data_IF_112056069045
#
_entry.id   IF_112056069045
#
_cell.length_a   1.000
_cell.length_b   1.000
_cell.length_c   1.000
_cell.angle_alpha   90.00
_cell.angle_beta   90.00
_cell.angle_gamma   90.00
#
_symmetry.space_group_name_H-M   'P 1'
#
loop_
_entity.id
_entity.type
_entity.pdbx_description
1 polymer ?
#
# COMPACT_ATOMS: atom_id res chain seq x y z
N UNK A 1 9.52 -13.08 9.97
CA UNK A 1 10.87 -13.36 8.69
C UNK A 1 11.59 -12.06 8.89
N UNK A 2 10.81 -10.53 8.48
CA UNK A 2 12.10 -9.52 8.24
C UNK A 2 12.79 -9.27 10.10
N UNK A 3 12.11 -9.59 10.83
CA UNK A 3 12.96 -9.72 12.32
C UNK A 3 14.16 -10.66 12.24
N UNK A 4 14.41 -11.60 11.25
CA UNK A 4 15.38 -12.57 11.55
C UNK A 4 16.61 -12.04 10.66
N UNK A 5 15.97 -11.63 9.46
CA UNK A 5 17.39 -11.05 8.52
C UNK A 5 18.13 -9.35 8.74
N UNK A 6 17.30 -8.70 9.67
CA UNK A 6 17.42 -7.07 10.56
C UNK A 6 18.30 -7.36 11.66
N UNK A 7 17.87 -8.46 12.92
CA UNK A 7 18.11 -8.82 14.02
C UNK A 7 20.01 -9.15 13.92
N UNK A 8 20.41 -9.48 12.94
CA UNK A 8 21.90 -9.93 12.88
C UNK A 8 22.41 -9.20 12.53
N UNK A 9 21.94 -8.47 11.40
CA UNK A 9 22.63 -7.01 11.37
C UNK A 9 22.98 -5.48 11.87
N UNK A 10 21.68 -5.82 12.93
CA UNK A 10 21.23 -4.95 13.92
C UNK A 10 22.32 -5.00 14.88
N UNK A 11 22.75 -6.28 15.40
CA UNK A 11 23.53 -6.64 16.21
C UNK A 11 24.64 -6.77 15.62
N UNK A 12 25.44 -6.75 14.40
CA UNK A 12 26.50 -6.55 13.75
C UNK A 12 26.98 -4.92 14.00
N UNK A 13 25.81 -3.57 13.71
CA UNK A 13 25.95 -2.37 13.90
C UNK A 13 26.17 -2.25 15.06
N UNK A 14 25.60 -2.71 16.16
CA UNK A 14 25.40 -2.71 17.79
C UNK A 14 26.76 -2.51 18.20
N UNK A 15 27.62 -3.58 17.64
CA UNK A 15 29.43 -3.42 17.87
C UNK A 15 30.08 -2.40 17.92
N UNK A 16 29.69 -1.63 16.60
CA UNK A 16 30.55 -0.57 16.33
C UNK A 16 30.05 0.74 16.90
N UNK A 17 28.93 0.67 18.05
CA UNK A 17 28.38 1.59 18.57
C UNK A 17 28.43 1.49 20.17
N UNK A 18 29.46 -0.19 20.54
CA UNK A 18 29.51 -0.27 21.96
C UNK A 18 30.76 0.73 22.54
N UNK A 19 30.40 0.93 23.47
CA UNK A 19 30.94 1.94 24.37
C UNK A 19 31.01 3.44 23.92
N UNK A 20 30.16 4.03 23.14
CA UNK A 20 29.41 4.92 22.71
C UNK A 20 28.43 5.61 23.25
N UNK A 21 27.69 5.26 24.18
CA UNK A 21 26.60 5.26 24.81
C UNK A 21 25.68 4.83 23.88
N UNK A 22 25.42 3.77 22.82
CA UNK A 22 24.98 4.00 21.76
C UNK A 22 24.15 2.63 22.09
N UNK A 23 22.80 3.08 21.11
CA UNK A 23 21.97 1.09 21.36
C UNK A 23 21.69 1.30 19.83
N UNK A 24 21.29 0.40 19.14
CA UNK A 24 20.26 -0.12 18.09
C UNK A 24 19.51 -0.59 18.28
N UNK A 25 18.13 0.05 17.20
CA UNK A 25 16.76 -0.91 17.66
C UNK A 25 16.46 -0.80 16.04
N UNK A 26 15.65 -1.57 15.96
CA UNK A 26 14.62 -2.12 15.52
C UNK A 26 13.19 -2.15 15.65
N UNK A 27 12.35 -1.80 14.47
CA UNK A 27 11.21 -0.92 14.55
C UNK A 27 9.97 -1.56 13.14
N UNK A 28 8.52 -2.27 13.53
CA UNK A 28 8.25 -2.51 12.41
C UNK A 28 7.87 -1.15 11.41
N UNK A 29 6.74 -1.45 10.67
CA UNK A 29 6.22 -0.29 9.50
C UNK A 29 5.67 0.61 10.28
N UNK A 30 5.04 0.43 11.88
CA UNK A 30 4.12 1.23 12.55
C UNK A 30 5.31 1.97 13.49
N UNK A 31 6.83 1.76 13.25
CA UNK A 31 7.19 2.48 14.45
C UNK A 31 7.53 1.44 16.08
N UNK A 32 6.68 0.79 15.85
CA UNK A 32 7.14 -0.21 17.36
C UNK A 32 8.39 -1.04 17.50
N UNK A 33 8.67 -0.60 17.91
CA UNK A 33 10.09 -1.22 18.57
C UNK A 33 10.04 -2.58 18.92
N UNK A 34 10.95 -3.40 18.12
CA UNK A 34 10.63 -5.08 18.21
C UNK A 34 11.80 -5.62 19.33
N UNK A 35 13.08 -4.94 18.95
CA UNK A 35 14.29 -5.36 19.55
C UNK A 35 15.16 -4.32 20.09
N UNK A 36 16.25 -4.52 20.70
CA UNK A 36 16.99 -3.37 21.19
C UNK A 36 19.01 -3.96 21.65
N UNK A 37 19.17 -3.31 20.82
CA UNK A 37 21.00 -3.92 21.65
C UNK A 37 21.55 -2.98 21.58
N UNK A 38 22.55 -2.84 22.83
CA UNK A 38 23.81 -1.82 23.39
C UNK A 38 24.16 -2.25 24.14
N UNK A 39 24.60 -1.18 25.13
CA UNK A 39 24.98 -1.25 26.19
C UNK A 39 24.38 -1.15 27.61
N UNK A 40 24.25 -1.76 28.80
CA UNK A 40 23.40 -1.91 29.41
C UNK A 40 22.81 -0.73 30.18
N UNK A 41 23.80 0.44 30.71
CA UNK A 41 23.51 1.60 30.78
C UNK A 41 22.72 2.29 29.86
N UNK A 42 23.11 2.23 28.96
CA UNK A 42 22.72 3.37 27.34
C UNK A 42 20.80 2.36 27.66
N UNK A 43 20.94 0.80 27.15
CA UNK A 43 19.76 0.08 27.69
C UNK A 43 18.35 0.28 28.73
N UNK A 44 18.70 1.01 29.74
CA UNK A 44 18.31 0.87 30.71
C UNK A 44 17.72 3.11 30.72
N UNK A 45 18.62 3.18 29.94
CA UNK A 45 18.56 5.09 30.28
C UNK A 45 17.34 5.11 28.84
N UNK A 46 17.43 4.04 28.05
CA UNK A 46 16.36 4.19 26.79
C UNK A 46 15.35 3.61 27.23
N UNK A 47 14.80 2.69 27.87
CA UNK A 47 13.69 2.09 28.51
C UNK A 47 13.03 3.61 29.15
N UNK A 48 13.83 4.32 29.97
CA UNK A 48 13.59 5.67 31.27
C UNK A 48 12.71 6.58 29.99
N UNK A 49 13.32 6.68 28.46
CA UNK A 49 12.90 7.41 27.60
C UNK A 49 11.66 6.98 26.38
N UNK A 50 11.18 6.04 27.04
CA UNK A 50 10.51 4.77 26.07
C UNK A 50 11.01 4.55 24.87
N UNK A 51 12.35 4.36 24.44
CA UNK A 51 13.14 4.00 23.24
C UNK A 51 13.45 2.57 24.02
N UNK A 52 12.27 1.16 23.89
CA UNK A 52 12.25 0.09 24.14
C UNK A 52 11.81 -0.49 23.64
N UNK A 53 11.48 -1.82 23.69
CA UNK A 53 10.70 -2.83 22.79
C UNK A 53 9.34 -2.73 23.36
N UNK A 54 8.45 -2.52 22.24
CA UNK A 54 7.20 -1.87 22.01
C UNK A 54 6.91 -0.92 22.61
N UNK A 55 7.89 -0.36 22.57
CA UNK A 55 8.01 1.95 22.29
C UNK A 55 6.91 2.07 21.19
N UNK A 56 6.41 2.77 20.90
CA UNK A 56 5.64 3.31 19.64
C UNK A 56 6.65 4.75 19.12
N UNK A 57 7.45 5.05 18.16
CA UNK A 57 8.17 5.86 17.78
C UNK A 57 7.69 5.92 16.31
N UNK A 58 6.51 6.24 15.64
CA UNK A 58 6.40 7.05 14.46
C UNK A 58 6.21 8.65 14.74
N UNK A 59 6.43 9.27 13.49
CA UNK A 59 6.08 10.68 13.65
C UNK A 59 4.96 11.15 13.97
N UNK A 60 3.57 10.52 13.98
CA UNK A 60 2.61 10.29 15.05
C UNK A 60 2.20 10.94 15.93
N UNK A 61 3.51 9.40 17.03
CA UNK A 61 3.49 9.43 18.20
C UNK A 61 4.29 10.20 19.22
N UNK A 62 5.29 10.49 18.36
CA UNK A 62 6.34 11.25 19.57
C UNK A 62 7.02 12.48 18.59
N UNK A 63 6.38 12.79 17.10
CA UNK A 63 7.25 14.05 16.56
C UNK A 63 8.49 13.02 15.96
N UNK A 64 9.15 14.82 15.34
CA UNK A 64 9.96 13.79 14.43
C UNK A 64 11.51 13.36 15.27
N UNK A 65 12.17 12.33 14.73
CA UNK A 65 12.96 10.81 15.44
C UNK A 65 13.34 10.09 14.51
N UNK A 66 14.15 10.05 14.42
CA UNK A 66 15.50 9.23 13.81
C UNK A 66 14.60 7.61 13.40
N UNK A 67 13.66 7.09 14.03
CA UNK A 67 12.71 5.98 13.51
C UNK A 67 11.56 6.27 12.61
N UNK A 68 10.75 7.31 13.18
CA UNK A 68 9.71 7.87 12.67
C UNK A 68 10.06 8.72 11.06
N UNK A 69 10.90 9.34 11.35
CA UNK A 69 11.12 10.22 9.94
C UNK A 69 11.74 9.02 8.94
N UNK A 70 12.50 8.39 9.34
CA UNK A 70 13.16 7.15 8.57
C UNK A 70 12.05 6.21 7.54
N UNK A 71 10.83 6.15 8.44
CA UNK A 71 9.79 5.65 7.40
C UNK A 71 9.53 6.19 6.28
N UNK A 72 8.91 7.87 6.61
CA UNK A 72 8.63 8.79 5.75
C UNK A 72 9.56 8.75 4.58
N UNK A 73 11.31 9.13 4.95
CA UNK A 73 12.59 9.28 3.91
C UNK A 73 12.44 8.20 3.16
N UNK A 74 13.13 8.43 1.49
CA UNK A 74 13.52 7.70 1.03
C UNK A 74 14.97 7.19 0.84
N UNK A 75 15.94 7.51 2.26
CA UNK A 75 16.93 7.01 2.64
C UNK A 75 17.21 7.06 3.71
N UNK A 76 18.50 7.06 4.26
CA UNK A 76 18.87 7.15 6.08
C UNK A 76 19.12 8.50 6.24
N UNK A 77 18.32 9.03 7.68
CA UNK A 77 18.24 10.07 7.57
C UNK A 77 18.72 10.08 9.47
N UNK A 78 19.27 11.50 9.64
CA UNK A 78 19.92 11.94 10.89
C UNK A 78 19.00 12.96 11.70
N UNK A 79 19.03 13.16 12.93
CA UNK A 79 18.19 13.53 13.83
C UNK A 79 19.19 14.31 15.36
N UNK A 80 19.36 15.45 15.60
CA UNK A 80 19.85 15.98 16.26
C UNK A 80 19.45 16.16 17.24
N UNK A 81 19.89 16.31 18.46
CA UNK A 81 19.24 16.92 19.71
C UNK A 81 18.26 17.99 19.62
N UNK A 82 18.35 19.14 19.30
CA UNK A 82 16.97 19.68 19.36
C UNK A 82 16.25 19.91 17.62
N UNK A 83 16.55 19.10 16.67
CA UNK A 83 15.92 18.55 15.71
C UNK A 83 14.78 17.28 16.13
N UNK A 84 14.98 16.72 17.41
CA UNK A 84 14.16 16.25 17.68
C UNK A 84 12.63 17.22 18.36
N UNK A 85 11.42 16.82 18.03
CA UNK A 85 10.04 17.43 18.28
C UNK A 85 10.19 17.55 19.81
N UNK A 86 9.91 16.23 20.20
CA UNK A 86 10.08 16.57 21.84
C UNK A 86 11.32 16.65 22.45
N UNK A 87 10.77 17.85 23.49
CA UNK A 87 12.17 18.07 24.33
C UNK A 87 13.09 16.85 25.53
N UNK A 88 12.22 15.90 25.53
CA UNK A 88 12.81 15.08 26.33
C UNK A 88 14.09 13.93 25.93
N UNK A 89 13.67 14.46 24.53
CA UNK A 89 14.87 13.68 23.14
C UNK A 89 15.95 14.19 23.18
N UNK A 90 16.07 15.76 23.39
CA UNK A 90 17.03 16.55 22.86
C UNK A 90 18.69 15.96 23.43
N UNK A 91 18.97 15.55 24.57
CA UNK A 91 20.21 14.64 24.84
C UNK A 91 20.48 13.37 23.69
N UNK A 92 19.55 12.74 22.77
CA UNK A 92 20.02 12.17 22.03
C UNK A 92 20.17 12.64 20.21
N UNK A 93 21.18 12.03 20.02
CA UNK A 93 21.87 11.70 18.40
C UNK A 93 20.78 10.71 17.64
N UNK A 94 20.50 10.65 16.64
CA UNK A 94 19.51 9.51 16.21
C UNK A 94 20.21 9.52 14.69
N UNK A 95 20.01 8.09 13.96
CA UNK A 95 20.06 7.90 12.67
C UNK A 95 19.29 6.52 12.02
N UNK A 96 18.16 6.85 11.47
CA UNK A 96 17.65 5.51 10.93
C UNK A 96 17.42 5.19 9.65
N UNK A 97 17.08 4.11 9.14
CA UNK A 97 16.50 3.78 7.26
C UNK A 97 15.61 2.83 7.53
N UNK A 98 14.66 3.07 6.57
CA UNK A 98 13.75 2.38 6.45
C UNK A 98 14.27 1.28 5.57
N UNK A 99 13.63 -0.24 5.90
CA UNK A 99 13.65 -0.87 4.86
C UNK A 99 12.36 -1.42 3.90
N UNK A 100 12.55 -1.41 3.08
CA UNK A 100 11.12 -1.33 2.11
C UNK A 100 10.52 -2.84 1.63
N UNK A 101 9.23 -2.95 1.61
CA UNK A 101 8.78 -3.97 0.70
C UNK A 101 9.41 -3.59 -1.17
N UNK A 102 9.75 -4.94 -1.23
CA UNK A 102 10.48 -4.65 -2.68
C UNK A 102 9.37 -4.75 -3.95
N UNK A 103 8.13 -4.86 -3.89
CA UNK A 103 7.27 -4.99 -4.83
C UNK A 103 6.27 -3.64 -4.38
N UNK A 104 5.64 -3.28 -3.28
CA UNK A 104 5.27 -1.98 -3.06
C UNK A 104 6.01 -1.22 -2.95
N UNK A 105 7.10 -1.09 -2.30
CA UNK A 105 7.78 0.06 -2.04
C UNK A 105 7.63 0.64 -0.26
N UNK A 106 6.46 -0.09 -0.17
CA UNK A 106 6.11 0.70 1.40
C UNK A 106 7.24 0.39 2.52
N UNK A 107 7.52 0.85 3.21
CA UNK A 107 8.33 0.60 4.36
C UNK A 107 7.51 -0.62 5.58
N UNK A 108 8.80 -1.64 5.47
CA UNK A 108 8.04 -2.58 6.40
C UNK A 108 8.57 -2.95 7.69
N UNK A 109 9.93 -2.07 7.98
CA UNK A 109 10.24 -2.19 9.01
C UNK A 109 11.59 -0.86 8.97
N UNK A 110 11.85 -0.26 9.98
CA UNK A 110 13.23 0.44 10.01
C UNK A 110 14.29 0.25 11.37
N UNK A 111 15.41 0.63 10.97
CA UNK A 111 16.47 -0.22 11.35
C UNK A 111 16.95 1.58 12.67
N UNK A 112 17.19 1.69 13.65
CA UNK A 112 17.88 3.06 14.15
C UNK A 112 18.86 2.90 14.86
N UNK A 113 19.98 3.78 14.77
CA UNK A 113 21.20 3.63 15.91
C UNK A 113 20.85 5.34 16.58
N UNK A 114 20.57 5.12 17.77
CA UNK A 114 21.15 6.46 19.17
C UNK A 114 21.98 6.34 20.10
N UNK A 115 22.19 7.26 20.11
CA UNK A 115 23.83 7.68 21.27
C UNK A 115 23.39 8.43 21.95
N UNK A 116 23.59 8.60 23.15
CA UNK A 116 23.23 9.39 24.61
C UNK A 116 23.96 10.20 24.70
N UNK A 117 24.18 11.45 24.87
CA UNK A 117 25.02 13.00 24.86
C UNK A 117 26.06 12.62 24.39
N UNK A 118 26.63 11.49 23.45
CA UNK A 118 27.98 11.62 22.66
C UNK A 118 27.53 12.15 20.83
N UNK A 119 28.29 11.73 20.30
CA UNK A 119 28.07 12.35 18.56
C UNK A 119 28.07 10.78 18.03
N UNK A 120 27.32 10.82 16.72
CA UNK A 120 27.19 9.44 16.27
C UNK A 120 28.48 9.61 15.24
N UNK A 121 28.78 8.03 15.42
CA UNK A 121 30.39 7.99 14.27
C UNK A 121 30.01 8.47 13.18
N UNK A 122 30.74 9.33 12.44
CA UNK A 122 30.54 9.69 11.09
C UNK A 122 30.39 8.60 9.89
N UNK A 123 30.04 7.51 10.13
CA UNK A 123 30.28 6.58 9.14
C UNK A 123 28.65 5.63 9.98
N UNK A 124 27.95 5.88 10.97
CA UNK A 124 26.48 5.98 11.34
C UNK A 124 25.68 5.67 10.16
N UNK A 125 25.23 6.67 9.25
CA UNK A 125 24.62 6.52 8.04
C UNK A 125 24.83 5.78 6.97
N UNK A 126 26.00 5.43 6.74
CA UNK A 126 26.97 4.63 6.00
C UNK A 126 26.43 3.14 6.20
N UNK A 127 26.93 2.73 7.87
CA UNK A 127 26.29 1.15 8.32
C UNK A 127 24.74 0.76 7.84
N UNK A 128 24.00 1.84 8.56
CA UNK A 128 22.49 1.94 8.54
C UNK A 128 22.38 1.68 6.61
N UNK A 129 22.23 2.57 5.88
CA UNK A 129 23.06 2.40 4.73
C UNK A 129 23.44 0.66 4.26
N UNK A 130 24.32 0.21 4.71
CA UNK A 130 24.54 -0.85 3.82
C UNK A 130 24.04 -1.94 4.32
N UNK A 131 23.43 -1.98 5.81
CA UNK A 131 22.58 -2.60 6.54
C UNK A 131 21.18 -3.08 5.70
N UNK A 132 20.32 -2.00 5.55
CA UNK A 132 19.52 -1.83 4.73
C UNK A 132 19.42 -2.29 3.32
N UNK A 133 20.95 -2.14 2.35
CA UNK A 133 20.83 -2.84 0.99
C UNK A 133 21.29 -4.26 1.01
N UNK A 134 22.07 -4.36 2.57
CA UNK A 134 21.77 -5.87 2.19
C UNK A 134 20.80 -6.90 2.73
N UNK A 135 19.93 -6.25 3.27
CA UNK A 135 18.59 -6.43 3.12
C UNK A 135 17.42 -6.83 2.53
N UNK A 136 17.80 -5.79 1.56
CA UNK A 136 16.81 -5.34 0.25
C UNK A 136 17.44 -6.53 -0.42
N UNK A 137 18.78 -6.43 -0.65
CA UNK A 137 19.28 -7.35 -1.71
C UNK A 137 18.48 -8.78 -1.34
N UNK A 138 18.52 -9.33 -0.04
CA UNK A 138 17.73 -10.50 0.45
C UNK A 138 16.50 -10.72 -0.33
N UNK A 139 15.64 -9.58 0.47
CA UNK A 139 14.13 -9.70 0.03
C UNK A 139 13.74 -9.42 -1.50
N UNK A 140 14.81 -9.10 -2.32
CA UNK A 140 14.35 -9.31 -3.52
C UNK A 140 15.13 -10.76 -4.54
N UNK A 141 15.95 -11.11 -3.60
CA UNK A 141 16.32 -12.16 -3.96
C UNK A 141 14.92 -13.35 -4.04
N UNK A 142 14.68 -13.11 -2.36
CA UNK A 142 13.47 -14.21 -2.11
C UNK A 142 12.46 -13.87 -2.78
N UNK A 143 12.21 -12.59 -3.80
CA UNK A 143 11.19 -12.29 -4.10
C UNK A 143 11.17 -12.67 -5.98
N UNK A 144 12.55 -12.31 -6.55
CA UNK A 144 13.00 -13.23 -8.03
C UNK A 144 12.60 -14.82 -7.63
N UNK A 145 12.95 -15.42 -6.65
CA UNK A 145 12.14 -17.02 -6.17
C UNK A 145 11.35 -17.36 -5.96
N UNK A 146 9.99 -17.04 -5.28
CA UNK A 146 9.11 -16.72 -5.35
C UNK A 146 8.17 -16.47 -6.99
N UNK A 147 8.52 -15.26 -7.60
CA UNK A 147 8.18 -15.18 -8.86
C UNK A 147 8.06 -16.12 -9.92
N UNK A 148 9.36 -17.09 -9.93
CA UNK A 148 10.09 -18.18 -10.63
C UNK A 148 8.90 -19.17 -10.14
N UNK A 149 8.85 -19.55 -8.40
CA UNK A 149 7.62 -20.64 -8.58
C UNK A 149 6.11 -20.43 -9.01
N UNK A 150 5.88 -19.36 -8.61
CA UNK A 150 4.25 -18.54 -9.22
C UNK A 150 4.65 -18.78 -10.81
N UNK A 151 5.69 -18.34 -11.81
CA UNK A 151 5.58 -18.76 -13.24
C UNK A 151 5.58 -20.45 -13.42
N UNK A 152 6.23 -21.15 -12.40
CA UNK A 152 6.25 -22.67 -12.61
C UNK A 152 4.64 -23.26 -12.88
N UNK A 153 3.98 -22.56 -11.43
CA UNK A 153 3.14 -23.27 -10.71
C UNK A 153 1.77 -22.98 -11.76
N UNK A 154 1.89 -21.85 -12.58
CA UNK A 154 0.89 -20.96 -14.01
C UNK A 154 1.34 -22.22 -14.96
N UNK A 155 2.22 -22.44 -15.23
CA UNK A 155 2.76 -23.43 -16.41
C UNK A 155 1.75 -24.85 -16.20
N UNK A 156 2.09 -25.40 -14.65
CA UNK A 156 1.66 -26.76 -14.38
C UNK A 156 0.18 -26.10 -14.95
N UNK A 157 -0.32 -24.99 -14.44
CA UNK A 157 -1.97 -25.15 -14.16
C UNK A 157 -2.46 -24.95 -15.57
N UNK A 158 -1.65 -23.98 -16.53
CA UNK A 158 -2.22 -24.02 -17.67
C UNK A 158 -2.11 -25.16 -18.81
N UNK A 159 -1.67 -26.11 -18.63
CA UNK A 159 -1.38 -27.22 -18.96
C UNK A 159 -2.01 -28.28 -18.74
N UNK A 160 -3.34 -28.11 -17.58
CA UNK A 160 -4.41 -28.99 -17.01
C UNK A 160 -5.59 -27.70 -17.28
N UNK A 161 -5.60 -26.91 -17.84
CA UNK A 161 -6.87 -25.77 -17.22
C UNK A 161 -7.20 -25.57 -19.03
N UNK A 162 -8.00 -25.41 -19.63
CA UNK A 162 -8.73 -24.58 -20.89
C UNK A 162 -9.52 -23.45 -19.99
N UNK A 163 -10.01 -22.83 -19.02
CA UNK A 163 -10.02 -21.52 -19.09
C UNK A 163 -8.68 -20.57 -18.34
N UNK A 164 -8.82 -19.41 -18.57
CA UNK A 164 -7.42 -18.48 -18.23
C UNK A 164 -7.80 -18.83 -16.94
N UNK A 165 -6.14 -18.29 -17.01
CA UNK A 165 -4.95 -18.61 -15.37
C UNK A 165 -4.37 -17.55 -15.82
N UNK A 166 -3.78 -16.92 -14.35
CA UNK A 166 -3.35 -15.87 -14.03
C UNK A 166 -2.18 -16.20 -12.49
N UNK A 167 -1.03 -16.06 -12.32
CA UNK A 167 -0.38 -15.62 -10.97
C UNK A 167 -0.28 -14.49 -10.57
N UNK A 168 -0.37 -14.27 -8.97
CA UNK A 168 -0.35 -13.37 -8.36
C UNK A 168 0.63 -13.83 -7.47
N UNK A 169 1.04 -12.53 -6.88
CA UNK A 169 1.98 -12.38 -5.59
C UNK A 169 1.31 -12.10 -4.60
N UNK A 170 1.90 -12.26 -3.22
CA UNK A 170 1.09 -11.82 -1.96
C UNK A 170 0.38 -10.58 -1.59
N UNK A 171 1.00 -9.24 -2.70
CA UNK A 171 0.57 -8.23 -2.70
C UNK A 171 -0.73 -7.89 -3.58
N UNK A 172 -0.92 -8.51 -4.02
CA UNK A 172 -1.67 -8.78 -5.76
C UNK A 172 -1.27 -8.36 -6.94
N UNK A 173 -0.29 -7.88 -7.20
CA UNK A 173 0.50 -8.28 -8.36
C UNK A 173 0.80 -9.14 -9.27
N UNK A 174 0.23 -8.97 -10.66
CA UNK A 174 0.47 -10.30 -11.72
C UNK A 174 2.10 -10.40 -11.55
N UNK A 175 2.59 -11.76 -11.44
CA UNK A 175 3.46 -12.18 -12.45
C UNK A 175 3.32 -12.83 -13.60
N UNK A 176 2.37 -13.02 -14.05
CA UNK A 176 2.29 -13.92 -15.61
C UNK A 176 0.60 -14.12 -15.41
N UNK A 177 0.17 -14.61 -16.30
CA UNK A 177 -1.01 -14.42 -17.34
C UNK A 177 -1.50 -14.76 -18.64
N UNK A 178 -2.17 -15.61 -18.86
CA UNK A 178 -2.71 -16.15 -20.37
C UNK A 178 -3.62 -15.10 -21.07
N UNK A 179 -4.03 -15.32 -22.18
CA UNK A 179 -4.09 -13.96 -23.04
C UNK A 179 -6.02 -13.72 -22.30
N UNK A 180 -6.79 -14.79 -22.11
CA UNK A 180 -8.12 -14.64 -21.30
C UNK A 180 -7.77 -13.88 -20.34
N UNK A 181 -7.21 -14.12 -18.86
CA UNK A 181 -6.69 -13.49 -17.78
C UNK A 181 -6.15 -12.34 -17.75
N UNK A 182 -5.01 -11.52 -18.97
CA UNK A 182 -4.49 -10.70 -19.17
C UNK A 182 -5.22 -9.12 -19.76
N UNK A 183 -6.19 -10.14 -20.62
CA UNK A 183 -7.43 -9.02 -21.19
C UNK A 183 -8.03 -8.42 -20.05
N UNK A 184 -8.91 -9.50 -19.20
CA UNK A 184 -9.30 -9.26 -17.89
C UNK A 184 -8.46 -8.50 -16.43
N UNK A 185 -7.73 -8.32 -16.59
CA UNK A 185 -6.19 -7.79 -15.71
C UNK A 185 -5.85 -6.78 -15.92
N UNK A 186 -5.60 -6.14 -17.69
CA UNK A 186 -5.29 -5.23 -18.44
C UNK A 186 -3.84 -5.49 -18.43
N UNK A 187 -3.10 -6.57 -18.29
CA UNK A 187 -1.63 -7.03 -18.48
C UNK A 187 -1.52 -7.91 -19.69
N UNK A 188 0.37 -7.84 -19.69
CA UNK A 188 0.34 -8.16 -21.17
C UNK A 188 0.39 -9.97 -21.03
N UNK A 189 0.12 -10.67 -22.27
CA UNK A 189 -0.58 -12.19 -22.03
C UNK A 189 1.12 -12.55 -22.13
N UNK A 190 1.39 -13.54 -21.15
CA UNK A 190 2.59 -14.38 -21.55
C UNK A 190 3.38 -13.92 -21.34
N UNK A 191 3.80 -12.75 -20.86
CA UNK A 191 4.85 -12.31 -20.31
C UNK A 191 5.00 -12.58 -19.06
N UNK A 192 6.49 -13.12 -18.50
CA UNK A 192 6.48 -13.66 -17.09
C UNK A 192 7.39 -12.36 -16.22
N UNK A 193 7.12 -11.70 -14.99
CA UNK A 193 7.53 -10.42 -14.44
C UNK A 193 8.12 -10.98 -12.86
N UNK A 194 9.08 -12.02 -13.36
CA UNK A 194 9.91 -12.81 -12.55
C UNK A 194 10.42 -11.97 -11.22
N UNK A 195 10.82 -10.49 -11.81
CA UNK A 195 11.22 -9.36 -10.54
C UNK A 195 10.45 -8.83 -10.35
N UNK A 196 10.59 -8.38 -8.61
CA UNK A 196 9.32 -7.77 -8.03
C UNK A 196 8.97 -6.73 -8.93
N UNK A 197 9.98 -5.89 -9.40
CA UNK A 197 9.73 -4.26 -9.57
C UNK A 197 9.31 -4.41 -11.66
N UNK A 198 9.02 -5.34 -11.90
CA UNK A 198 8.71 -5.36 -12.90
C UNK A 198 7.52 -6.05 -12.99
N UNK A 199 6.51 -6.33 -11.69
CA UNK A 199 5.11 -6.87 -11.55
C UNK A 199 4.17 -5.63 -12.02
N UNK A 200 2.98 -6.43 -12.37
CA UNK A 200 2.26 -5.75 -12.92
C UNK A 200 1.07 -5.13 -11.95
N UNK A 201 0.59 -4.18 -11.99
CA UNK A 201 -0.94 -3.82 -11.43
C UNK A 201 -1.71 -4.26 -12.22
N UNK A 202 -3.02 -5.28 -11.45
CA UNK A 202 -4.26 -5.48 -12.15
C UNK A 202 -4.84 -4.23 -11.82
N UNK A 203 -5.83 -4.10 -13.43
CA UNK A 203 -6.88 -3.36 -12.94
C UNK A 203 -7.93 -3.91 -12.64
N UNK A 204 -8.06 -4.50 -11.86
CA UNK A 204 -9.29 -4.77 -11.20
C UNK A 204 -9.16 -4.56 -9.59
N UNK A 205 -9.73 -3.29 -9.27
CA UNK A 205 -9.25 -3.13 -8.06
C UNK A 205 -9.87 -3.81 -6.49
N UNK A 206 -10.52 -5.11 -7.03
CA UNK A 206 -11.01 -5.91 -5.91
C UNK A 206 -9.96 -6.76 -5.69
N UNK A 207 -8.58 -7.14 -6.46
CA UNK A 207 -8.18 -8.28 -6.67
C UNK A 207 -6.79 -8.20 -5.21
N UNK A 208 -6.28 -6.76 -5.03
CA UNK A 208 -5.61 -6.87 -3.68
C UNK A 208 -6.55 -7.64 -2.56
N UNK A 209 -7.44 -7.09 -2.66
CA UNK A 209 -8.13 -7.41 -1.23
C UNK A 209 -8.64 -8.84 -1.12
N UNK A 210 -9.13 -9.21 -2.19
CA UNK A 210 -8.93 -10.79 -2.25
C UNK A 210 -7.95 -11.78 -1.71
N UNK A 211 -6.86 -11.14 -2.66
CA UNK A 211 -5.37 -12.10 -2.35
C UNK A 211 -5.00 -12.17 -0.99
N UNK A 212 -5.06 -10.27 0.00
CA UNK A 212 -4.93 -10.07 1.35
C UNK A 212 -5.86 -11.43 1.59
N UNK A 213 -7.27 -11.17 1.53
CA UNK A 213 -8.04 -12.46 2.61
C UNK A 213 -7.57 -14.03 2.06
N UNK A 214 -7.09 -14.23 0.79
CA UNK A 214 -7.06 -15.47 0.43
C UNK A 214 -5.35 -15.92 0.99
N UNK A 215 -4.25 -14.94 1.22
CA UNK A 215 -3.26 -14.92 2.11
C UNK A 215 -3.45 -15.36 3.66
N UNK A 216 -4.40 -14.26 4.08
CA UNK A 216 -4.46 -14.43 5.44
C UNK A 216 -5.20 -16.01 5.90
N UNK A 217 -6.30 -16.92 5.08
CA UNK A 217 -6.63 -17.96 5.46
C UNK A 217 -5.78 -19.03 5.01
N UNK A 218 -5.10 -19.02 3.78
CA UNK A 218 -3.83 -20.14 3.34
C UNK A 218 -2.94 -19.96 4.09
N UNK A 219 -2.55 -19.18 5.14
CA UNK A 219 -1.95 -19.48 6.55
C UNK A 219 -1.97 -20.06 7.49
N UNK A 220 -3.45 -20.21 7.84
CA UNK A 220 -3.51 -21.32 8.53
C UNK A 220 -4.78 -22.52 7.99
N UNK A 221 -4.37 -22.48 6.53
CA UNK A 221 -5.41 -24.15 5.77
C UNK A 221 -4.99 -23.98 4.52
N UNK A 222 -3.47 -24.41 4.52
CA UNK A 222 -2.65 -24.42 3.18
C UNK A 222 -3.57 -25.16 2.12
N UNK A 223 -4.30 -26.32 1.98
CA UNK A 223 -4.56 -26.55 0.93
C UNK A 223 -6.25 -25.81 0.82
N UNK A 224 -6.49 -24.78 1.39
CA UNK A 224 -7.61 -23.78 0.97
C UNK A 224 -8.06 -23.31 -0.58
N UNK A 225 -8.88 -23.93 -1.20
CA UNK A 225 -9.45 -23.06 -2.42
C UNK A 225 -10.66 -22.18 -2.15
N UNK A 226 -10.54 -20.71 -2.98
CA UNK A 226 -11.33 -20.17 -3.21
C UNK A 226 -11.53 -19.73 -3.83
N UNK A 227 -13.29 -19.54 -4.20
CA UNK A 227 -13.98 -18.62 -5.22
C UNK A 227 -14.91 -17.66 -4.30
N UNK A 228 -14.82 -16.70 -5.66
CA UNK A 228 -15.52 -15.37 -5.59
C UNK A 228 -15.75 -14.90 -7.19
N UNK A 229 -16.20 -13.65 -6.97
CA UNK A 229 -17.10 -12.92 -8.76
C UNK A 229 -15.86 -12.15 -8.66
N UNK A 230 -15.21 -11.68 -9.12
CA UNK A 230 -14.80 -10.47 -10.07
C UNK A 230 -15.49 -9.32 -10.84
N UNK A 231 -15.39 -7.83 -10.58
CA UNK A 231 -15.86 -7.18 -11.50
C UNK A 231 -14.80 -6.55 -12.59
N UNK A 232 -14.97 -6.78 -13.66
CA UNK A 232 -13.70 -5.92 -14.58
C UNK A 232 -14.42 -5.02 -14.53
N UNK A 233 -13.39 -3.51 -15.34
CA UNK A 233 -14.12 -2.24 -15.20
C UNK A 233 -14.96 -2.34 -17.06
N UNK A 234 -14.55 -2.89 -17.57
CA UNK A 234 -15.64 -3.17 -19.17
C UNK A 234 -16.53 -4.27 -19.34
N UNK A 235 -16.87 -4.86 -18.05
CA UNK A 235 -17.76 -5.66 -18.42
C UNK A 235 -19.01 -5.30 -17.28
N UNK A 236 -19.76 -5.50 -17.55
CA UNK A 236 -21.16 -5.12 -16.62
C UNK A 236 -21.63 -6.52 -15.76
N UNK A 237 -21.32 -7.54 -16.05
CA UNK A 237 -21.55 -8.85 -15.68
C UNK A 237 -20.05 -9.27 -14.90
N UNK A 238 -20.17 -9.99 -13.75
CA UNK A 238 -19.10 -10.52 -12.87
C UNK A 238 -18.43 -11.84 -13.19
N UNK A 239 -17.51 -11.86 -13.33
CA UNK A 239 -16.25 -12.83 -13.53
C UNK A 239 -16.29 -13.74 -12.34
N UNK A 240 -17.08 -15.35 -12.36
CA UNK A 240 -15.97 -16.13 -11.25
C UNK A 240 -14.48 -16.62 -11.70
N UNK A 241 -14.10 -16.10 -10.15
CA UNK A 241 -12.77 -16.58 -10.61
C UNK A 241 -12.46 -18.18 -8.88
N UNK A 242 -11.81 -18.89 -9.72
CA UNK A 242 -11.16 -19.73 -8.40
C UNK A 242 -10.06 -19.05 -7.70
N UNK A 243 -9.63 -19.29 -6.73
CA UNK A 243 -8.23 -18.96 -6.84
C UNK A 243 -7.55 -19.90 -5.40
N UNK A 244 -6.64 -20.56 -5.59
CA UNK A 244 -5.87 -21.25 -5.10
C UNK A 244 -4.22 -20.60 -4.38
N UNK A 245 -3.88 -21.12 -3.32
CA UNK A 245 -2.74 -20.00 -2.69
C UNK A 245 -1.41 -21.30 -3.41
N UNK A 246 -0.06 -20.59 -3.72
CA UNK A 246 0.96 -21.16 -4.09
C UNK A 246 2.15 -21.16 -2.55
N UNK A 247 2.93 -22.11 -2.51
CA UNK A 247 3.72 -22.48 -1.95
C UNK A 247 5.25 -22.71 -1.91
N UNK A 248 6.00 -22.04 -1.36
CA UNK A 248 7.72 -22.29 -1.62
C UNK A 248 8.30 -22.88 -0.32
N UNK A 249 8.60 -23.71 0.08
CA UNK A 249 9.32 -24.59 0.83
C UNK A 249 8.58 -24.07 2.52
N UNK A 250 7.19 -24.24 2.03
CA UNK A 250 6.05 -23.99 3.10
C UNK A 250 6.25 -22.43 3.16
N UNK A 251 6.58 -21.54 2.66
CA UNK A 251 5.84 -20.46 3.04
C UNK A 251 4.96 -20.06 1.43
N UNK A 252 3.92 -19.56 1.89
CA UNK A 252 3.48 -18.50 0.68
C UNK A 252 3.75 -17.47 0.55
N UNK A 253 4.24 -18.33 -1.21
CA UNK A 253 4.27 -16.70 -2.13
C UNK A 253 3.69 -15.99 -2.81
N UNK A 254 2.35 -16.75 -2.81
CA UNK A 254 1.30 -16.15 -4.02
C UNK A 254 -0.14 -17.25 -4.29
N UNK A 255 -0.65 -16.41 -5.19
CA UNK A 255 -1.94 -17.22 -5.71
C UNK A 255 -1.62 -17.72 -7.17
N UNK A 256 -2.66 -18.85 -7.43
CA UNK A 256 -3.12 -18.94 -8.97
C UNK A 256 -4.36 -18.71 -9.14
N UNK A 257 -5.43 -18.16 -9.99
CA UNK A 257 -5.88 -17.53 -10.68
C UNK A 257 -6.98 -18.27 -11.69
N UNK A 258 -7.86 -18.89 -11.86
CA UNK A 258 -8.53 -19.40 -13.12
C UNK A 258 -9.86 -18.48 -12.76
N UNK A 259 -10.20 -18.29 -14.05
CA UNK A 259 -11.47 -17.81 -14.56
C UNK A 259 -11.91 -18.61 -15.12
N UNK A 260 -13.57 -18.78 -14.27
CA UNK A 260 -14.38 -19.76 -14.39
C UNK A 260 -15.13 -20.35 -13.22
N UNK A 261 -15.89 -21.25 -13.64
CA UNK A 261 -17.20 -21.65 -12.06
C UNK A 261 -15.71 -22.10 -11.06
N UNK A 262 -16.63 -22.37 -10.27
CA UNK A 262 -16.21 -23.08 -8.67
C UNK A 262 -15.39 -24.67 -9.15
N UNK A 263 -14.63 -24.60 -8.71
CA UNK A 263 -13.40 -25.68 -8.81
C UNK A 263 -14.51 -26.80 -7.33
N UNK A 264 -15.14 -28.23 -8.01
CA UNK A 264 -15.41 -28.87 -6.63
C UNK A 264 -14.51 -28.63 -5.01
N UNK A 265 -15.65 -28.47 -4.28
CA UNK A 265 -14.42 -28.05 -2.83
C UNK A 265 -14.52 -26.62 -2.78
N UNK A 266 -14.11 -25.76 -3.64
CA UNK A 266 -14.08 -24.49 -3.70
C UNK A 266 -14.84 -23.88 -2.60
N UNK A 267 -13.96 -23.08 -1.27
CA UNK A 267 -15.24 -22.36 -0.19
C UNK A 267 -15.26 -20.70 -1.05
N UNK A 268 -16.75 -20.65 -1.14
CA UNK A 268 -16.90 -19.58 -1.25
C UNK A 268 -16.27 -18.54 -0.24
N UNK A 269 -15.55 -17.27 -0.57
CA UNK A 269 -14.96 -16.34 0.11
C UNK A 269 -16.64 -15.51 0.41
N UNK A 270 -16.23 -15.42 2.00
CA UNK A 270 -17.47 -15.14 2.79
C UNK A 270 -17.64 -13.55 1.78
N UNK A 271 -19.42 -13.28 1.74
CA UNK A 271 -19.53 -12.38 1.15
C UNK A 271 -19.94 -11.31 2.41
N UNK A 272 -19.05 -10.83 2.95
CA UNK A 272 -18.78 -10.06 3.83
C UNK A 272 -20.29 -9.09 3.65
N UNK A 273 -21.50 -9.00 4.74
CA UNK A 273 -22.52 -8.82 4.72
C UNK A 273 -23.55 -7.78 3.75
N UNK A 274 -24.59 -7.85 4.05
CA UNK A 274 -25.02 -6.62 3.04
C UNK A 274 -24.08 -5.25 2.67
N UNK A 275 -23.93 -4.56 1.74
CA UNK A 275 -22.90 -3.79 1.82
C UNK A 275 -21.38 -3.70 1.31
N UNK A 276 -20.85 -4.91 1.17
CA UNK A 276 -19.88 -5.11 0.59
C UNK A 276 -19.57 -4.75 -0.84
N UNK A 277 -18.67 -3.80 -1.22
CA UNK A 277 -18.54 -2.80 -2.69
C UNK A 277 -18.51 -4.01 -3.81
N UNK A 278 -17.43 -5.25 -3.25
CA UNK A 278 -16.57 -5.73 -4.24
C UNK A 278 -17.90 -6.67 -5.20
N UNK A 279 -19.29 -6.96 -4.31
CA UNK A 279 -20.11 -8.09 -5.24
C UNK A 279 -20.90 -7.50 -5.93
N UNK A 280 -21.20 -5.80 -6.19
CA UNK A 280 -21.92 -5.50 -7.00
C UNK A 280 -21.19 -4.35 -7.68
N UNK A 281 -21.46 -3.88 -9.14
CA UNK A 281 -20.72 -2.53 -9.90
C UNK A 281 -21.56 -1.43 -8.93
N UNK A 282 -20.66 -0.89 -8.33
CA UNK A 282 -20.92 0.28 -7.72
C UNK A 282 -20.91 1.66 -8.41
N UNK A 283 -22.54 1.56 -8.71
CA UNK A 283 -23.48 2.78 -9.73
C UNK A 283 -23.67 3.88 -8.84
N UNK A 284 -23.58 5.26 -9.29
CA UNK A 284 -24.11 6.22 -8.58
C UNK A 284 -25.46 6.67 -8.93
N UNK A 285 -26.66 6.64 -7.91
CA UNK A 285 -27.40 6.94 -8.47
C UNK A 285 -27.82 8.48 -8.78
N UNK A 286 -28.26 8.87 -10.12
CA UNK A 286 -28.13 10.16 -10.57
C UNK A 286 -29.51 10.66 -11.39
N UNK A 287 -29.85 11.89 -11.27
CA UNK A 287 -30.88 12.39 -12.14
C UNK A 287 -30.68 12.99 -13.00
N UNK A 288 -30.86 12.95 -14.16
CA UNK A 288 -31.23 14.18 -15.27
C UNK A 288 -32.81 14.41 -16.13
N UNK A 289 -33.15 15.62 -15.82
CA UNK A 289 -34.24 15.96 -15.87
C UNK A 289 -35.43 15.46 -15.50
N UNK A 290 -35.99 14.16 -15.69
CA UNK A 290 -37.28 13.13 -15.23
C UNK A 290 -36.31 11.30 -15.28
N UNK A 291 -34.97 11.37 -15.53
CA UNK A 291 -34.46 10.06 -15.71
C UNK A 291 -33.35 9.57 -14.54
N UNK A 292 -33.82 8.39 -13.79
CA UNK A 292 -32.33 7.93 -13.33
C UNK A 292 -32.02 7.45 -13.80
N UNK A 293 -30.22 8.01 -13.82
CA UNK A 293 -29.30 7.40 -14.36
C UNK A 293 -28.28 6.78 -13.74
N UNK A 294 -27.77 5.18 -14.25
CA UNK A 294 -26.78 4.68 -13.01
C UNK A 294 -25.24 4.97 -13.64
N UNK A 295 -24.55 5.78 -13.13
CA UNK A 295 -23.24 6.42 -13.26
C UNK A 295 -22.63 5.05 -12.87
N UNK A 296 -21.48 4.89 -13.85
CA UNK A 296 -19.95 3.90 -13.33
C UNK A 296 -19.35 4.81 -12.32
N UNK A 297 -18.49 4.26 -11.70
CA UNK A 297 -17.95 5.21 -11.43
C UNK A 297 -16.69 5.86 -11.94
N UNK A 298 -15.72 5.06 -12.54
CA UNK A 298 -15.12 5.64 -13.57
C UNK A 298 -15.09 6.50 -14.94
N UNK A 299 -16.92 6.77 -14.99
CA UNK A 299 -17.47 7.96 -15.39
C UNK A 299 -17.41 9.04 -14.92
N UNK A 300 -17.07 8.84 -13.22
CA UNK A 300 -17.39 9.94 -12.37
C UNK A 300 -16.10 10.58 -12.47
N UNK A 301 -16.07 11.88 -12.99
CA UNK A 301 -14.67 12.24 -12.63
C UNK A 301 -14.33 13.33 -11.49
N UNK A 302 -15.27 14.31 -10.79
CA UNK A 302 -15.38 14.52 -9.90
C UNK A 302 -17.29 14.98 -9.06
N UNK A 303 -16.96 15.07 -8.09
CA UNK A 303 -18.43 15.72 -7.42
C UNK A 303 -18.55 17.03 -6.62
N UNK A 304 -19.33 17.94 -6.82
CA UNK A 304 -19.25 19.28 -6.81
C UNK A 304 -20.77 19.61 -5.56
N UNK A 305 -20.97 20.12 -4.89
CA UNK A 305 -21.67 20.52 -3.96
C UNK A 305 -21.73 22.49 -4.02
N UNK A 306 -23.22 22.43 -4.66
CA UNK A 306 -23.65 24.01 -4.25
C UNK A 306 -24.60 24.30 -3.35
N UNK A 307 -24.50 23.57 -2.42
CA UNK A 307 -25.09 23.73 -0.87
C UNK A 307 -26.17 23.11 -0.55
N UNK A 308 -27.46 22.48 -1.77
CA UNK A 308 -28.63 22.04 -1.60
C UNK A 308 -28.47 20.68 -2.42
N UNK A 309 -27.28 20.72 -3.53
CA UNK A 309 -27.58 19.44 -4.65
C UNK A 309 -26.30 19.13 -4.77
N UNK A 310 -25.74 17.92 -4.77
CA UNK A 310 -24.42 17.42 -5.20
C UNK A 310 -24.43 17.38 -6.76
N UNK A 311 -23.72 17.53 -7.46
CA UNK A 311 -23.63 17.41 -8.87
C UNK A 311 -22.64 16.45 -9.38
N UNK A 312 -22.37 15.24 -9.95
CA UNK A 312 -21.43 14.61 -10.44
C UNK A 312 -21.43 15.33 -12.07
N UNK A 313 -19.74 15.06 -12.10
CA UNK A 313 -19.37 15.96 -13.24
C UNK A 313 -18.84 14.92 -13.89
N UNK A 314 -19.07 14.16 -15.47
CA UNK A 314 -18.72 13.44 -16.33
C UNK A 314 -17.92 13.93 -17.86
N UNK A 315 -17.28 12.91 -18.40
CA UNK A 315 -17.63 12.63 -20.33
C UNK A 315 -19.04 13.68 -21.04
N UNK A 316 -19.68 12.75 -20.35
CA UNK A 316 -21.56 13.33 -21.27
C UNK A 316 -22.04 14.53 -20.46
N UNK A 317 -21.21 15.34 -19.61
CA UNK A 317 -22.05 15.84 -18.50
C UNK A 317 -22.57 15.91 -17.20
N UNK A 318 -23.28 17.24 -16.44
CA UNK A 318 -23.26 17.16 -15.19
C UNK A 318 -24.26 16.09 -15.16
N UNK A 319 -24.41 15.72 -14.12
CA UNK A 319 -25.92 15.03 -13.19
C UNK A 319 -25.86 15.01 -12.11
N UNK A 320 -27.22 15.38 -10.90
CA UNK A 320 -27.40 15.73 -9.65
C UNK A 320 -27.60 14.37 -9.62
N UNK A 321 -26.70 14.16 -8.07
CA UNK A 321 -26.71 13.04 -7.47
C UNK A 321 -28.10 12.66 -6.36
N UNK A 322 -28.36 11.70 -6.81
CA UNK A 322 -29.41 10.73 -6.08
C UNK A 322 -29.08 10.87 -4.05
N UNK A 323 -27.88 11.10 -3.94
CA UNK A 323 -27.28 11.30 -2.78
C UNK A 323 -27.23 12.59 -1.73
N UNK A 324 -28.30 12.97 -1.02
CA UNK A 324 -28.28 13.82 -0.15
C UNK A 324 -26.59 14.40 0.46
N UNK A 325 -25.83 15.58 -0.02
CA UNK A 325 -25.25 15.50 0.96
C UNK A 325 -23.47 14.61 0.23
N UNK A 326 -22.66 15.83 0.61
CA UNK A 326 -21.54 15.71 -0.18
C UNK A 326 -20.80 14.86 0.70
N UNK A 327 -21.02 15.11 1.99
CA UNK A 327 -20.48 14.03 3.09
C UNK A 327 -20.67 12.41 3.15
N UNK A 328 -22.07 12.16 2.70
CA UNK A 328 -22.86 10.91 2.40
C UNK A 328 -22.11 10.15 1.24
N UNK A 329 -21.75 11.45 0.36
CA UNK A 329 -20.95 11.13 -0.53
C UNK A 329 -19.85 10.79 -0.68
N UNK A 330 -19.05 11.39 -0.15
CA UNK A 330 -17.65 11.19 0.21
C UNK A 330 -17.72 9.23 1.14
N UNK A 331 -18.23 9.55 2.34
CA UNK A 331 -18.36 8.18 3.02
C UNK A 331 -18.11 6.90 2.11
N UNK A 332 -19.53 7.01 1.23
CA UNK A 332 -19.82 5.99 0.07
C UNK A 332 -18.69 5.88 -0.88
N UNK A 333 -18.08 6.57 -0.99
CA UNK A 333 -16.69 6.45 -2.35
C UNK A 333 -15.02 6.71 -1.94
N UNK A 334 -14.88 6.27 -0.43
CA UNK A 334 -13.67 6.74 0.35
C UNK A 334 -13.19 5.14 -0.48
N UNK A 335 -13.58 4.31 -0.51
CA UNK A 335 -13.29 2.71 -0.53
C UNK A 335 -12.96 3.03 -2.06
N UNK A 336 -13.21 3.91 -3.51
CA UNK A 336 -13.61 3.64 -4.62
C UNK A 336 -12.56 4.69 -5.19
N UNK A 337 -11.88 4.67 -4.64
CA UNK A 337 -10.15 5.93 -5.39
C UNK A 337 -10.69 7.20 -5.76
N UNK A 338 -11.72 7.41 -4.71
CA UNK A 338 -12.04 9.07 -4.72
C UNK A 338 -11.65 10.26 -3.03
N UNK A 339 -11.01 11.07 -3.22
CA UNK A 339 -10.88 11.58 -2.32
C UNK A 339 -11.42 12.39 -2.24
N UNK A 340 -11.79 13.43 -0.92
CA UNK A 340 -12.22 14.73 -0.38
C UNK A 340 -10.87 15.70 -0.62
N UNK A 341 -11.49 16.85 -1.36
CA UNK A 341 -10.24 17.52 -1.79
C UNK A 341 -10.52 18.99 -1.20
N UNK A 342 -11.83 18.97 -1.59
CA UNK A 342 -12.54 20.41 -0.76
C UNK A 342 -13.39 20.35 0.17
N UNK A 343 -13.98 21.85 0.65
CA UNK A 343 -15.42 21.69 1.18
C UNK A 343 -16.48 21.25 0.06
N UNK A 344 -16.20 21.41 -0.63
CA UNK A 344 -17.17 21.62 -2.22
C UNK A 344 -17.16 20.36 -2.85
N UNK A 345 -15.88 19.91 -2.71
CA UNK A 345 -15.52 18.40 -3.66
C UNK A 345 -15.00 17.50 -3.43
N UNK A 346 -15.23 16.25 -4.05
CA UNK A 346 -15.01 14.97 -4.29
C UNK A 346 -13.81 14.71 -5.32
N UNK A 347 -13.00 14.27 -5.61
CA UNK A 347 -12.34 13.76 -6.44
C UNK A 347 -12.01 12.35 -6.91
N UNK A 348 -12.27 11.90 -8.17
CA UNK A 348 -12.07 10.59 -8.78
C UNK A 348 -10.69 11.08 -9.26
N UNK A 349 -9.65 9.90 -8.24
CA UNK A 349 -7.81 10.42 -8.42
C UNK A 349 -7.29 9.74 -9.64
N UNK A 350 -8.33 8.64 -10.14
CA UNK A 350 -8.13 7.81 -11.44
C UNK A 350 -8.14 8.93 -12.76
N UNK A 351 -9.01 10.17 -12.41
CA UNK A 351 -9.20 10.73 -13.70
C UNK A 351 -8.23 12.26 -13.37
N UNK A 352 -7.59 12.70 -12.61
CA UNK A 352 -6.46 13.52 -12.20
C UNK A 352 -5.44 13.64 -13.64
N UNK A 353 -5.79 14.28 -14.26
CA UNK A 353 -4.31 14.28 -15.08
C UNK A 353 -3.01 15.16 -14.56
N UNK A 354 -3.43 16.27 -14.62
CA UNK A 354 -2.20 17.28 -13.92
C UNK A 354 -2.34 17.90 -12.15
N UNK A 355 -1.43 18.54 -12.35
CA UNK A 355 -1.54 19.61 -10.70
C UNK A 355 -1.09 20.71 -11.36
N UNK A 356 -2.06 21.63 -11.14
CA UNK A 356 -1.33 23.26 -11.39
C UNK A 356 -0.95 23.67 -9.64
N UNK A 357 -0.24 24.58 -9.54
CA UNK A 357 0.26 25.30 -8.77
C UNK A 357 -0.17 26.72 -9.03
N UNK A 358 -1.72 27.41 -8.78
CA UNK A 358 -1.74 28.46 -8.57
C UNK A 358 -0.71 29.83 -7.68
N UNK A 359 -1.57 31.15 -7.18
CA UNK A 359 -0.89 32.21 -7.04
C UNK A 359 -0.58 32.09 -5.68
N UNK A 360 0.02 32.00 -4.30
CA UNK A 360 0.22 32.07 -2.76
C UNK A 360 0.29 30.51 -2.75
N UNK A 361 0.86 29.67 -3.48
CA UNK A 361 0.80 28.21 -2.80
C UNK A 361 -0.90 27.45 -3.38
N UNK A 362 -1.64 28.00 -4.08
CA UNK A 362 -2.83 27.11 -4.08
C UNK A 362 -2.51 25.88 -5.09
N UNK A 363 -3.26 24.87 -4.65
CA UNK A 363 -3.02 23.51 -5.47
C UNK A 363 -4.75 23.39 -6.35
N UNK A 364 -4.42 23.32 -7.77
CA UNK A 364 -5.47 22.72 -8.27
C UNK A 364 -5.07 21.54 -9.09
N UNK A 365 -6.10 20.88 -9.19
CA UNK A 365 -6.27 19.45 -10.11
C UNK A 365 -7.00 19.55 -11.22
N UNK A 366 -6.46 19.24 -12.35
CA UNK A 366 -6.82 19.34 -13.76
C UNK A 366 -7.38 18.09 -13.91
N UNK A 367 -8.82 17.72 -14.90
CA UNK A 367 -9.10 16.52 -14.56
C UNK A 367 -8.95 15.93 -15.91
N UNK A 368 -9.21 14.77 -15.98
CA UNK A 368 -8.73 13.95 -17.89
C UNK A 368 -10.28 13.99 -18.01
N UNK A 369 -11.45 15.58 -17.89
CA UNK A 369 -12.29 15.12 -19.17
C UNK A 369 -12.22 16.24 -20.38
N UNK A 370 -13.06 15.57 -21.02
CA UNK A 370 -13.25 16.86 -22.30
C UNK A 370 -12.90 18.75 -21.88
N UNK A 371 -13.26 18.94 -20.88
CA UNK A 371 -13.24 20.19 -20.47
C UNK A 371 -12.13 20.58 -19.97
N UNK A 372 -11.25 19.48 -19.29
CA UNK A 372 -10.25 19.73 -18.36
C UNK A 372 -10.39 21.16 -17.39
N UNK A 373 -11.30 20.34 -16.68
CA UNK A 373 -12.42 21.07 -15.68
C UNK A 373 -11.28 21.11 -14.51
N UNK A 374 -10.70 22.32 -13.96
CA UNK A 374 -9.78 22.69 -12.64
C UNK A 374 -10.90 22.39 -11.34
N UNK A 375 -9.98 21.80 -10.50
CA UNK A 375 -10.76 21.57 -9.07
C UNK A 375 -9.85 21.72 -8.22
N UNK A 376 -10.40 23.18 -7.48
CA UNK A 376 -9.39 23.76 -6.64
C UNK A 376 -9.20 22.58 -5.16
N UNK A 377 -7.88 22.38 -4.70
CA UNK A 377 -7.56 21.96 -3.52
C UNK A 377 -7.67 22.94 -2.21
N UNK A 378 -8.17 22.58 -1.16
CA UNK A 378 -8.08 23.47 0.06
C UNK A 378 -7.11 22.83 0.98
N UNK A 379 -6.24 24.24 1.61
CA UNK A 379 -4.84 23.88 2.69
C UNK A 379 -4.57 22.80 3.31
N UNK A 380 -5.80 22.21 3.62
CA UNK A 380 -6.06 21.13 4.76
C UNK A 380 -6.12 19.99 4.37
N UNK A 381 -6.49 20.12 2.58
CA UNK A 381 -6.61 18.64 2.37
C UNK A 381 -5.09 17.98 1.36
N UNK A 382 -4.31 19.68 1.11
CA UNK A 382 -3.34 19.43 0.02
C UNK A 382 -2.00 18.17 0.23
N UNK A 383 -2.03 18.09 1.43
CA UNK A 383 -1.18 17.05 1.84
C UNK A 383 -1.57 15.86 1.93
N UNK A 384 -2.78 15.47 2.10
CA UNK A 384 -3.42 14.18 1.64
C UNK A 384 -3.19 13.60 0.11
N UNK A 385 -3.78 14.84 -0.34
CA UNK A 385 -4.10 14.87 -2.43
C UNK A 385 -2.53 14.81 -2.58
N UNK A 386 -1.43 15.48 -2.60
CA UNK A 386 -0.02 14.96 -2.53
C UNK A 386 0.20 13.70 -2.06
N UNK A 387 -0.05 13.00 -1.01
CA UNK A 387 -0.10 11.25 -0.77
C UNK A 387 -0.37 10.82 -1.17
N UNK A 388 -1.44 10.97 -1.95
CA UNK A 388 -2.42 10.13 -2.62
C UNK A 388 -2.17 10.35 -4.03
N UNK A 389 -1.36 10.58 -4.58
CA UNK A 389 -0.90 10.84 -5.59
C UNK A 389 0.57 10.93 -5.73
N UNK A 390 1.29 10.09 -5.16
CA UNK A 390 2.89 9.98 -4.40
C UNK A 390 3.85 11.15 -4.84
N UNK A 391 3.31 12.23 -4.53
CA UNK A 391 4.27 13.27 -5.00
C UNK A 391 4.90 13.85 -3.51
#
# INVERSE_FOLDING_TARGET
MIFTELGGLAASVAHEVDGLNGIVTVADAAGRILASWGDRATLVRASDANLAPWGCWSECAVGTNGMGTALEARGPVLIRGAEHWCRAFHDWVCAGVAVRHVVTGEPIAVMNISCWRTQLPEAATRWLGNAATTAQGTLNRRARDSGAELAAAFTQAKALSGTGVAAVDTAGKVVIADEPASLLMGVRPYVSAVDPDQRWDSGLPDLTRIVRYASKTAAHTPDWVGSTQIYAHLRDEPTPITIRPVFLRGGLVGHLIWLGGASEGAQTLPATGPGHPWMKPRRLVAVREDRTVLLRLPEVCFAESDGNNVWLFTDQGRFRSASQGLDKLDEELTDAGFLRVHRRYVVNLSRVREIERGFKGELFLVMDNRKDDMVPVSRRHASAVRRALGL
#
